data_IF_191981021521
#
_entry.id   IF_191981021521
#
_cell.length_a   1.000
_cell.length_b   1.000
_cell.length_c   1.000
_cell.angle_alpha   90.00
_cell.angle_beta   90.00
_cell.angle_gamma   90.00
#
_symmetry.space_group_name_H-M   'P 1'
#
loop_
_entity.id
_entity.type
_entity.pdbx_description
1 polymer ?
#
# COMPACT_ATOMS: atom_id res chain seq x y z
N UNK A 1 10.72 -4.87 1.91
CA UNK A 1 9.27 -5.07 2.80
C UNK A 1 8.21 -4.40 1.80
N UNK A 2 7.55 -4.91 2.11
CA UNK A 2 5.94 -4.31 1.23
C UNK A 2 4.88 -3.64 2.40
N UNK A 3 4.22 -2.28 2.28
CA UNK A 3 3.07 -1.88 2.75
C UNK A 3 1.99 -1.83 1.99
N UNK A 4 1.39 -2.17 2.35
CA UNK A 4 -0.21 -2.89 1.52
C UNK A 4 -1.29 -2.59 2.64
N UNK A 5 -2.70 -2.25 1.87
CA UNK A 5 -4.01 -2.40 2.75
C UNK A 5 -4.60 -1.78 1.74
N UNK A 6 -6.12 -1.36 2.51
CA UNK A 6 -7.09 -0.43 2.04
C UNK A 6 -6.30 1.34 1.63
N UNK A 7 -7.04 1.25 1.17
CA UNK A 7 -7.03 2.68 0.65
C UNK A 7 -7.25 3.81 1.33
N UNK A 8 -6.86 4.74 2.25
CA UNK A 8 -7.43 5.98 3.02
C UNK A 8 -7.51 5.40 4.50
N UNK A 9 -6.30 4.49 4.02
CA UNK A 9 -5.85 3.92 6.08
C UNK A 9 -4.67 4.56 6.52
N UNK A 10 -4.52 5.52 6.56
CA UNK A 10 -3.32 6.35 6.96
C UNK A 10 -1.84 5.76 6.65
N UNK A 11 -1.68 5.09 5.57
CA UNK A 11 -0.05 4.55 4.68
C UNK A 11 0.40 5.40 4.51
N UNK A 12 0.04 6.85 4.18
CA UNK A 12 0.67 8.25 3.89
C UNK A 12 1.58 8.79 5.22
N UNK A 13 0.82 8.62 6.16
CA UNK A 13 1.13 9.15 7.55
C UNK A 13 1.59 7.66 8.28
N UNK A 14 1.90 6.61 7.68
CA UNK A 14 2.45 5.53 8.19
C UNK A 14 4.35 5.88 7.73
N UNK A 15 4.10 5.58 6.42
CA UNK A 15 5.24 6.05 5.52
C UNK A 15 5.78 7.16 6.04
N UNK A 16 5.63 8.37 6.42
CA UNK A 16 5.96 9.85 6.80
C UNK A 16 6.54 9.29 8.27
N UNK A 17 6.01 8.53 9.16
CA UNK A 17 6.48 8.39 10.77
C UNK A 17 7.95 7.61 10.52
N UNK A 18 7.61 6.25 9.64
CA UNK A 18 8.74 5.47 9.45
C UNK A 18 10.08 6.16 8.82
N UNK A 19 9.30 7.26 7.96
CA UNK A 19 10.66 8.01 7.41
C UNK A 19 11.69 8.81 7.92
N UNK A 20 11.22 9.02 9.55
CA UNK A 20 11.50 9.73 10.05
C UNK A 20 13.14 8.87 10.26
N UNK A 21 13.05 7.83 10.70
CA UNK A 21 14.19 7.04 10.58
C UNK A 21 14.78 6.70 9.03
N UNK A 22 16.20 7.29 9.54
CA UNK A 22 17.06 7.42 8.35
C UNK A 22 17.57 6.28 7.96
N UNK A 23 17.28 4.95 8.46
CA UNK A 23 17.69 3.81 7.93
C UNK A 23 16.53 2.89 7.33
N UNK A 24 15.12 3.74 6.88
CA UNK A 24 14.28 3.48 6.56
C UNK A 24 13.44 4.35 5.58
N UNK A 25 13.76 3.99 4.02
CA UNK A 25 12.82 4.49 3.07
C UNK A 25 11.71 3.86 2.97
N UNK A 26 10.29 5.08 3.13
CA UNK A 26 9.08 4.69 2.68
C UNK A 26 8.42 5.74 2.55
N UNK A 27 7.76 5.73 1.14
CA UNK A 27 7.49 6.65 0.03
C UNK A 27 5.74 7.02 -0.29
N UNK A 28 5.32 7.08 -1.15
CA UNK A 28 3.97 7.12 -1.51
C UNK A 28 3.99 5.69 -2.63
N UNK A 29 2.94 5.71 -3.22
CA UNK A 29 2.54 4.11 -4.49
C UNK A 29 3.70 4.19 -5.05
N UNK A 30 4.17 2.62 -5.24
CA UNK A 30 5.28 2.61 -6.06
C UNK A 30 5.20 1.95 -7.47
N UNK A 31 5.76 1.97 -8.43
CA UNK A 31 5.63 1.10 -9.43
C UNK A 31 6.52 -0.28 -9.78
N UNK A 32 7.01 -0.52 -8.58
CA UNK A 32 7.50 -1.97 -8.05
C UNK A 32 6.72 -3.05 -8.69
N UNK A 33 5.54 -3.28 -7.87
CA UNK A 33 4.60 -4.50 -7.66
C UNK A 33 4.16 -4.37 -9.69
N UNK A 34 3.11 -3.30 -10.03
CA UNK A 34 3.45 -3.54 -11.57
C UNK A 34 4.76 -4.16 -12.55
N UNK A 35 5.84 -3.17 -12.61
CA UNK A 35 6.83 -3.36 -13.09
C UNK A 35 7.16 -5.04 -13.49
N UNK A 36 7.71 -5.72 -11.57
CA UNK A 36 7.79 -6.99 -12.08
C UNK A 36 6.39 -8.11 -12.74
N UNK A 37 5.69 -7.50 -12.26
CA UNK A 37 4.38 -8.38 -12.76
C UNK A 37 4.54 -8.26 -14.10
N UNK A 38 4.41 -7.30 -14.87
CA UNK A 38 4.83 -7.12 -16.13
C UNK A 38 5.84 -7.92 -17.28
N UNK A 39 6.87 -7.48 -16.51
CA UNK A 39 8.30 -8.01 -16.95
C UNK A 39 8.02 -9.89 -16.48
N UNK A 40 7.26 -10.23 -15.74
CA UNK A 40 7.33 -11.34 -15.49
C UNK A 40 6.32 -11.88 -16.99
N UNK A 41 4.85 -10.84 -16.80
CA UNK A 41 4.28 -11.59 -17.93
C UNK A 41 4.89 -11.68 -19.11
N UNK A 42 5.80 -11.21 -19.34
CA UNK A 42 6.57 -10.89 -20.66
C UNK A 42 7.41 -11.97 -20.80
N UNK A 43 8.14 -12.13 -19.63
CA UNK A 43 9.65 -13.27 -19.66
C UNK A 43 8.76 -14.97 -19.80
N UNK A 44 7.59 -14.78 -19.14
CA UNK A 44 6.96 -15.99 -19.91
C UNK A 44 5.83 -15.98 -20.37
N UNK A 45 5.37 -15.09 -21.24
CA UNK A 45 5.08 -14.92 -22.53
C UNK A 45 5.61 -14.56 -23.43
N UNK A 46 5.34 -13.42 -24.25
CA UNK A 46 5.34 -12.68 -25.06
C UNK A 46 6.92 -12.65 -25.45
N UNK A 47 7.99 -13.11 -25.16
CA UNK A 47 9.72 -12.94 -25.37
C UNK A 47 10.03 -14.37 -24.75
N UNK A 48 9.17 -15.37 -24.21
CA UNK A 48 9.46 -16.25 -23.57
C UNK A 48 10.33 -17.28 -24.62
N UNK A 49 9.91 -17.29 -26.40
CA UNK A 49 10.71 -17.93 -27.52
C UNK A 49 12.30 -17.87 -27.27
N UNK A 50 11.88 -16.44 -27.51
CA UNK A 50 13.51 -15.36 -27.99
C UNK A 50 14.02 -15.70 -26.25
N UNK A 51 14.24 -16.05 -25.72
CA UNK A 51 14.73 -15.99 -24.34
C UNK A 51 14.96 -17.76 -24.37
N UNK A 52 14.29 -18.62 -24.96
CA UNK A 52 14.78 -20.22 -24.36
C UNK A 52 15.86 -20.28 -25.93
N UNK A 53 15.58 -19.53 -27.18
CA UNK A 53 16.08 -19.63 -28.19
C UNK A 53 17.30 -19.22 -28.15
N UNK A 54 17.67 -18.34 -27.32
CA UNK A 54 19.26 -17.65 -26.84
C UNK A 54 19.71 -17.80 -26.09
N UNK A 55 19.26 -18.76 -25.23
CA UNK A 55 19.85 -19.47 -23.65
C UNK A 55 19.47 -18.42 -22.68
N UNK A 56 18.98 -17.76 -22.80
CA UNK A 56 19.18 -16.41 -21.58
C UNK A 56 17.22 -16.17 -20.97
N UNK A 57 16.87 -17.73 -20.38
CA UNK A 57 15.61 -17.43 -19.79
C UNK A 57 16.07 -16.66 -18.28
N UNK A 58 17.45 -17.52 -17.88
CA UNK A 58 17.88 -17.22 -16.70
C UNK A 58 18.09 -15.52 -16.77
N UNK A 59 18.61 -15.04 -17.23
CA UNK A 59 18.44 -13.30 -17.74
C UNK A 59 17.19 -12.88 -17.31
N UNK A 60 16.17 -13.21 -18.06
CA UNK A 60 14.98 -12.82 -18.22
C UNK A 60 14.66 -12.80 -16.75
N UNK A 61 14.96 -13.70 -16.06
CA UNK A 61 14.57 -14.30 -14.20
C UNK A 61 14.99 -12.96 -13.32
N UNK A 62 16.50 -12.94 -14.19
CA UNK A 62 17.44 -11.94 -13.14
C UNK A 62 17.26 -10.08 -13.15
N UNK A 63 16.44 -9.90 -14.59
CA UNK A 63 15.84 -8.46 -15.06
C UNK A 63 14.70 -8.68 -13.92
N UNK A 64 13.78 -9.43 -13.68
CA UNK A 64 12.35 -9.20 -12.66
C UNK A 64 13.20 -9.25 -11.41
N UNK A 65 14.16 -10.23 -10.96
CA UNK A 65 14.68 -9.94 -9.31
C UNK A 65 15.56 -8.61 -9.47
N UNK A 66 15.48 -7.69 -10.29
CA UNK A 66 16.50 -6.71 -10.18
C UNK A 66 15.48 -5.13 -10.50
N UNK A 67 14.61 -5.60 -10.77
CA UNK A 67 13.55 -4.24 -10.77
C UNK A 67 13.67 -3.42 -9.68
N UNK A 68 13.56 -3.91 -8.52
CA UNK A 68 13.23 -2.94 -7.10
C UNK A 68 14.75 -2.79 -6.72
N UNK A 69 15.74 -3.47 -7.18
CA UNK A 69 17.49 -2.33 -6.84
C UNK A 69 17.73 -1.18 -7.89
N UNK A 70 17.17 -1.33 -9.04
CA UNK A 70 16.93 -0.36 -10.50
C UNK A 70 16.26 0.81 -10.05
N UNK A 71 14.64 0.77 -9.51
CA UNK A 71 13.78 1.21 -8.67
C UNK A 71 13.88 2.67 -7.41
N UNK A 72 14.89 2.07 -6.72
CA UNK A 72 15.83 2.39 -5.68
C UNK A 72 17.07 2.44 -5.72
N UNK A 73 17.50 2.53 -6.73
CA UNK A 73 19.19 2.68 -7.23
C UNK A 73 19.76 4.13 -6.07
N UNK A 74 19.12 5.27 -6.20
CA UNK A 74 19.51 6.30 -5.54
C UNK A 74 19.11 6.56 -3.92
N UNK A 75 18.58 5.46 -3.42
CA UNK A 75 17.74 5.35 -2.06
C UNK A 75 19.20 4.83 -1.16
N UNK A 76 19.27 5.39 -0.06
CA UNK A 76 20.84 4.86 0.01
C UNK A 76 20.56 4.50 2.16
N UNK A 77 19.26 4.24 2.12
CA UNK A 77 18.25 3.95 3.16
C UNK A 77 18.86 2.45 3.35
N UNK A 78 19.13 1.86 4.17
CA UNK A 78 19.36 0.24 4.85
C UNK A 78 18.15 -0.86 4.18
N UNK A 79 16.71 -0.42 4.60
CA UNK A 79 15.72 -0.46 4.68
C UNK A 79 14.98 -0.05 3.74
N UNK A 80 14.28 -0.50 2.42
CA UNK A 80 12.85 -0.25 1.58
C UNK A 80 11.61 -0.77 2.04
N UNK A 81 10.47 0.08 2.49
CA UNK A 81 9.41 -0.36 2.42
C UNK A 81 8.33 0.40 1.25
N UNK A 82 8.37 -0.45 0.53
CA UNK A 82 7.53 -0.56 -0.65
C UNK A 82 5.80 -0.34 -0.70
N UNK A 83 5.37 0.79 -0.85
CA UNK A 83 4.10 0.47 -0.89
C UNK A 83 3.43 0.73 -1.92
N UNK A 84 3.11 -0.61 -1.99
CA UNK A 84 2.14 -0.86 -3.12
C UNK A 84 0.24 -1.49 -2.59
N UNK A 85 -0.79 -1.29 -2.95
CA UNK A 85 -2.11 -2.06 -2.26
C UNK A 85 -2.07 -3.28 -2.83
N UNK A 86 -1.59 -3.69 -3.72
CA UNK A 86 -1.75 -4.78 -4.14
C UNK A 86 -0.92 -6.13 -3.80
N UNK A 87 -0.02 -5.79 -3.06
CA UNK A 87 1.24 -6.59 -2.60
C UNK A 87 -0.06 -7.63 -1.61
N UNK A 88 -0.98 -7.58 -0.97
CA UNK A 88 -1.43 -8.55 -0.15
C UNK A 88 -2.28 -9.54 -1.72
N UNK A 89 -2.11 -9.14 -2.88
CA UNK A 89 -3.34 -9.93 -3.83
C UNK A 89 -2.22 -11.25 -3.95
N UNK A 90 -2.78 -12.20 -4.02
CA UNK A 90 -2.37 -13.72 -4.01
C UNK A 90 -1.03 -14.11 -5.07
N UNK A 91 -1.50 -13.70 -6.31
CA UNK A 91 -0.24 -13.61 -7.51
C UNK A 91 0.90 -12.69 -7.00
N UNK A 92 0.97 -11.34 -6.84
CA UNK A 92 1.89 -10.84 -6.34
C UNK A 92 2.78 -11.20 -5.06
N UNK A 93 1.97 -11.94 -4.33
CA UNK A 93 2.49 -12.44 -2.63
C UNK A 93 3.71 -13.55 -3.56
N UNK A 94 2.67 -14.85 -4.01
CA UNK A 94 3.42 -16.08 -5.37
C UNK A 94 4.71 -15.21 -5.83
N UNK A 95 4.84 -13.81 -6.61
CA UNK A 95 5.91 -13.80 -7.52
C UNK A 95 6.91 -13.63 -6.31
N UNK A 96 6.69 -12.51 -5.25
CA UNK A 96 7.47 -12.21 -4.08
C UNK A 96 8.26 -13.78 -3.81
N UNK A 97 7.57 -14.92 -3.58
CA UNK A 97 8.01 -15.59 -2.84
C UNK A 97 8.97 -16.83 -4.24
N UNK A 98 8.63 -16.04 -5.12
CA UNK A 98 9.16 -16.84 -6.44
C UNK A 98 10.88 -16.71 -6.43
N UNK A 99 10.67 -14.77 -6.31
CA UNK A 99 12.10 -14.35 -6.78
C UNK A 99 12.70 -13.76 -5.62
N UNK A 100 12.40 -13.90 -4.17
CA UNK A 100 13.23 -13.69 -3.32
C UNK A 100 13.50 -14.51 -2.25
N UNK A 101 14.56 -14.84 -1.84
CA UNK A 101 15.31 -15.89 -1.00
C UNK A 101 14.40 -16.16 0.58
N UNK A 102 14.27 -14.42 1.10
CA UNK A 102 14.02 -13.85 2.00
C UNK A 102 12.11 -13.80 2.21
N UNK A 103 11.67 -14.77 3.21
CA UNK A 103 10.14 -15.01 3.41
C UNK A 103 9.71 -12.98 3.44
N UNK A 104 8.39 -12.84 2.80
CA UNK A 104 7.99 -11.40 2.25
C UNK A 104 7.38 -11.28 3.61
N UNK A 105 7.85 -9.89 4.11
CA UNK A 105 7.26 -8.83 5.52
C UNK A 105 6.30 -8.11 4.66
N UNK A 106 4.92 -7.96 5.01
CA UNK A 106 3.95 -7.11 4.59
C UNK A 106 3.07 -6.65 5.67
N UNK A 107 3.07 -4.97 5.75
CA UNK A 107 2.40 -4.17 6.89
C UNK A 107 1.27 -3.88 6.07
N UNK A 108 0.11 -4.66 6.59
CA UNK A 108 -1.23 -3.99 6.00
C UNK A 108 -2.12 -3.45 6.35
N UNK A 109 -2.15 -1.76 6.16
CA UNK A 109 -3.30 -1.80 7.11
C UNK A 109 -5.00 -1.61 6.85
N UNK A 110 -5.39 -1.36 7.47
CA UNK A 110 -6.98 -1.63 7.55
C UNK A 110 -7.87 -0.98 8.37
N UNK A 111 -8.68 0.01 7.70
CA UNK A 111 -9.85 0.26 8.30
C UNK A 111 -11.14 0.08 7.91
N UNK A 112 -12.58 0.26 8.87
CA UNK A 112 -13.84 0.27 8.25
C UNK A 112 -13.93 0.67 7.26
N UNK A 113 -15.03 -0.47 6.47
CA UNK A 113 -15.06 -0.03 4.92
C UNK A 113 -15.64 1.19 4.99
N UNK A 114 -16.76 1.60 5.40
CA UNK A 114 -17.68 2.71 5.52
C UNK A 114 -17.06 4.21 6.41
N UNK A 115 -15.88 4.08 6.54
CA UNK A 115 -15.09 5.24 6.91
C UNK A 115 -14.23 5.23 5.52
N UNK A 116 -13.56 4.29 4.89
CA UNK A 116 -12.84 4.37 4.02
C UNK A 116 -13.76 5.10 2.59
N UNK A 117 -14.83 4.67 2.42
CA UNK A 117 -15.90 5.39 1.37
C UNK A 117 -16.46 6.78 1.83
N UNK A 118 -16.26 7.12 3.12
CA UNK A 118 -16.80 8.50 3.73
C UNK A 118 -15.67 9.75 3.25
N UNK A 119 -14.14 9.03 3.27
CA UNK A 119 -12.83 9.47 3.44
C UNK A 119 -12.78 10.49 1.34
N UNK A 120 -13.11 9.08 1.17
CA UNK A 120 -13.12 8.96 -0.47
C UNK A 120 -14.27 10.22 -0.98
N UNK A 121 -15.54 9.98 -0.41
CA UNK A 121 -16.59 11.21 -0.68
C UNK A 121 -16.42 12.02 -0.23
N UNK A 122 -15.75 12.60 0.74
CA UNK A 122 -15.29 13.86 1.71
C UNK A 122 -14.38 14.45 0.62
N UNK A 123 -13.03 13.25 -0.33
CA UNK A 123 -12.42 14.34 -1.20
C UNK A 123 -12.94 14.75 -2.38
N UNK A 124 -13.76 13.25 -3.06
CA UNK A 124 -14.66 13.85 -4.50
C UNK A 124 -15.08 14.90 -4.22
N UNK A 125 -15.59 15.29 -3.22
CA UNK A 125 -16.56 16.92 -2.89
C UNK A 125 -15.63 18.23 -3.12
N UNK A 126 -14.41 17.60 -2.31
CA UNK A 126 -13.42 18.91 -2.18
C UNK A 126 -13.18 19.21 -3.57
N UNK A 127 -12.80 18.11 -4.32
CA UNK A 127 -12.22 17.81 -5.67
C UNK A 127 -13.01 17.73 -6.78
N UNK A 128 -14.56 18.79 -6.57
CA UNK A 128 -15.87 19.33 -6.95
C UNK A 128 -15.68 17.95 -8.14
N UNK A 129 -16.04 16.96 -8.15
CA UNK A 129 -16.13 15.21 -9.07
C UNK A 129 -17.42 15.89 -9.65
N UNK A 130 -18.20 15.60 -10.87
CA UNK A 130 -18.45 15.55 -11.73
C UNK A 130 -19.50 14.74 -11.83
N UNK A 131 -20.60 14.37 -10.63
CA UNK A 131 -20.96 12.84 -10.94
C UNK A 131 -22.05 12.63 -9.19
N UNK A 132 -22.06 11.62 -9.36
CA UNK A 132 -22.07 10.59 -7.59
C UNK A 132 -21.30 10.25 -6.91
N UNK A 133 -20.70 11.33 -5.99
CA UNK A 133 -19.46 10.84 -5.18
C UNK A 133 -19.16 9.78 -4.46
N UNK A 134 -19.98 8.90 -4.36
CA UNK A 134 -20.18 7.15 -4.09
C UNK A 134 -20.15 6.59 -5.62
N UNK A 135 -20.47 6.75 -6.28
CA UNK A 135 -20.46 6.14 -7.98
C UNK A 135 -19.45 5.06 -7.71
N UNK A 136 -19.32 3.93 -8.15
CA UNK A 136 -18.42 2.92 -8.48
C UNK A 136 -17.19 2.45 -7.56
N UNK A 137 -17.59 3.18 -6.10
CA UNK A 137 -16.55 2.88 -4.48
C UNK A 137 -16.15 1.46 -4.55
N UNK A 138 -17.37 0.90 -4.61
CA UNK A 138 -17.51 -0.65 -3.82
C UNK A 138 -18.33 -1.26 -5.27
N UNK A 139 -17.79 -1.03 -6.40
CA UNK A 139 -17.91 -2.23 -7.76
C UNK A 139 -17.14 -3.39 -7.76
N UNK A 140 -17.33 -4.48 -7.99
CA UNK A 140 -16.53 -5.76 -8.05
C UNK A 140 -15.13 -5.53 -8.71
N UNK A 141 -13.98 -5.79 -8.31
CA UNK A 141 -12.71 -5.81 -8.86
C UNK A 141 -12.73 -3.99 -9.26
N UNK A 142 -13.18 -3.20 -8.62
CA UNK A 142 -13.03 -1.87 -9.43
C UNK A 142 -11.42 -1.31 -8.13
N UNK A 143 -11.15 -0.32 -9.06
CA UNK A 143 -10.27 0.81 -8.28
C UNK A 143 -10.87 1.65 -7.67
N UNK A 144 -10.59 2.33 -6.97
CA UNK A 144 -9.49 1.79 -5.82
C UNK A 144 -9.55 1.19 -4.49
N UNK A 145 -10.87 0.33 -3.89
CA UNK A 145 -11.09 -0.08 -2.70
C UNK A 145 -11.49 -1.53 -3.14
N UNK A 146 -12.17 -2.32 -4.42
CA UNK A 146 -12.51 -3.52 -4.10
C UNK A 146 -11.59 -4.67 -4.06
N UNK A 147 -10.42 -3.73 -5.29
CA UNK A 147 -9.08 -4.80 -5.48
C UNK A 147 -8.58 -4.73 -4.19
N UNK A 148 -8.00 -4.01 -3.74
CA UNK A 148 -7.06 -4.24 -2.52
C UNK A 148 -8.17 -5.07 -1.94
N UNK A 149 -9.42 -4.52 -1.17
CA UNK A 149 -10.19 -5.13 -0.34
C UNK A 149 -10.09 -6.91 -0.22
N UNK A 150 -10.48 -7.31 -1.33
CA UNK A 150 -9.76 -8.85 -2.18
C UNK A 150 -8.53 -9.62 -1.72
N UNK A 151 -7.68 -8.33 -1.93
CA UNK A 151 -6.48 -9.08 -1.06
C UNK A 151 -5.87 -9.08 0.23
N UNK A 152 -6.44 -7.97 1.11
CA UNK A 152 -6.42 -8.19 2.01
C UNK A 152 -7.15 -9.46 3.10
N UNK A 153 -8.75 -9.51 1.94
CA UNK A 153 -9.49 -10.60 2.30
C UNK A 153 -8.91 -12.15 2.31
N UNK A 154 -8.05 -12.34 1.32
CA UNK A 154 -6.99 -13.31 1.16
C UNK A 154 -6.06 -12.98 1.96
N UNK A 155 -5.24 -12.30 2.28
CA UNK A 155 -3.76 -12.27 3.72
C UNK A 155 -4.22 -12.64 4.46
N UNK A 156 -5.89 -12.26 4.75
CA UNK A 156 -6.39 -12.50 6.44
C UNK A 156 -6.28 -14.29 6.75
N UNK A 157 -6.63 -14.55 5.24
CA UNK A 157 -7.10 -16.19 5.58
C UNK A 157 -5.42 -17.08 4.99
N UNK A 158 -4.50 -16.86 4.84
CA UNK A 158 -3.73 -16.83 4.37
C UNK A 158 -2.31 -16.43 4.83
N UNK A 159 -2.81 -16.22 5.80
CA UNK A 159 -0.81 -15.47 7.07
C UNK A 159 -0.46 -16.79 7.42
N UNK A 160 0.82 -17.33 6.88
CA UNK A 160 1.73 -17.44 7.85
C UNK A 160 3.01 -16.86 8.14
N UNK A 161 2.84 -15.63 8.74
CA UNK A 161 3.86 -15.02 9.20
C UNK A 161 4.26 -13.65 8.21
N UNK A 162 3.81 -13.78 7.22
CA UNK A 162 4.15 -12.73 6.40
C UNK A 162 3.65 -11.56 6.78
N UNK A 163 2.35 -11.40 7.07
CA UNK A 163 1.49 -10.70 7.35
C UNK A 163 1.40 -9.64 8.55
N UNK A 164 1.73 -8.24 9.25
CA UNK A 164 1.11 -7.74 10.05
C UNK A 164 0.07 -6.84 9.90
N UNK A 165 -1.18 -6.92 10.37
CA UNK A 165 -2.27 -6.77 10.20
C UNK A 165 -2.21 -5.08 11.34
N UNK A 166 -2.47 -3.78 11.01
CA UNK A 166 -2.66 -2.77 11.49
C UNK A 166 -3.61 -1.79 11.46
N UNK A 167 -4.39 -1.51 12.49
CA UNK A 167 -5.67 -1.34 12.70
C UNK A 167 -5.55 0.23 12.51
N UNK A 168 -6.36 1.30 11.37
CA UNK A 168 -5.93 2.81 11.52
C UNK A 168 -6.63 2.98 12.82
N UNK A 169 -7.04 2.89 13.75
CA UNK A 169 -7.42 3.34 15.03
C UNK A 169 -6.35 3.18 16.22
N UNK A 170 -5.79 1.79 15.76
CA UNK A 170 -4.04 1.58 16.75
C UNK A 170 -3.35 2.97 16.53
N UNK A 171 -3.20 3.11 15.28
CA UNK A 171 -2.19 3.67 14.30
C UNK A 171 -2.21 5.47 15.11
N UNK A 172 -3.32 5.72 15.26
CA UNK A 172 -3.91 6.80 15.54
C UNK A 172 -3.77 7.60 17.01
N UNK A 173 -4.37 6.14 18.07
CA UNK A 173 -4.69 6.48 19.34
C UNK A 173 -3.94 5.78 20.30
N UNK A 174 -2.71 4.31 19.34
CA UNK A 174 -1.87 4.04 20.39
C UNK A 174 -0.34 3.84 19.55
N UNK A 175 0.20 5.21 18.42
CA UNK A 175 1.06 5.01 18.15
C UNK A 175 2.69 4.39 18.08
N UNK A 176 2.78 4.71 19.37
CA UNK A 176 4.18 4.64 19.56
C UNK A 176 4.00 2.47 20.14
N UNK A 177 3.07 2.13 20.31
CA UNK A 177 2.97 0.68 20.60
C UNK A 177 2.88 -0.24 19.01
N UNK A 178 2.29 1.06 18.34
CA UNK A 178 2.09 0.43 16.85
C UNK A 178 2.99 -0.04 15.72
N UNK A 179 3.97 1.71 16.05
CA UNK A 179 5.45 1.49 15.72
C UNK A 179 6.06 0.75 16.09
N UNK A 180 6.22 0.25 17.55
CA UNK A 180 7.53 -0.76 18.14
C UNK A 180 6.72 -2.23 17.50
N UNK A 181 5.49 -2.84 17.68
CA UNK A 181 4.94 -3.85 17.06
C UNK A 181 5.57 -4.23 15.27
N UNK A 182 5.80 -2.55 14.39
CA UNK A 182 5.82 -3.19 13.38
C UNK A 182 7.90 -3.71 13.20
N UNK A 183 8.56 -2.45 14.07
CA UNK A 183 9.84 -2.46 14.45
C UNK A 183 10.17 -3.89 14.51
N UNK A 184 9.56 -4.55 15.24
CA UNK A 184 9.46 -6.15 16.14
C UNK A 184 9.46 -6.83 14.87
N UNK A 185 8.34 -7.04 14.33
CA UNK A 185 7.80 -7.85 12.88
C UNK A 185 8.86 -7.74 11.90
N UNK A 186 9.53 -6.45 11.55
CA UNK A 186 10.48 -6.54 10.34
C UNK A 186 11.76 -6.78 11.11
N UNK A 187 11.60 -7.20 12.00
CA UNK A 187 13.23 -7.06 12.44
C UNK A 187 14.47 -6.26 12.68
N UNK A 188 13.30 -4.49 12.91
CA UNK A 188 14.57 -3.70 12.80
C UNK A 188 14.67 -2.95 13.89
N UNK A 189 16.12 -2.07 14.19
CA UNK A 189 16.62 -1.80 15.57
C UNK A 189 15.61 -0.40 15.90
N UNK A 190 15.00 -0.30 17.49
CA UNK A 190 14.27 0.45 17.18
C UNK A 190 14.79 2.40 17.06
N UNK A 191 13.66 3.00 17.09
CA UNK A 191 14.25 4.15 16.57
C UNK A 191 12.82 5.43 17.44
N UNK A 192 13.51 5.86 18.16
CA UNK A 192 12.75 7.03 18.90
C UNK A 192 12.17 8.26 17.61
N UNK A 193 10.70 8.08 17.37
CA UNK A 193 9.71 8.88 16.49
C UNK A 193 9.44 10.30 17.35
N UNK A 194 9.56 11.53 16.70
CA UNK A 194 8.86 12.80 17.27
C UNK A 194 6.94 12.71 16.31
N UNK A 195 6.24 12.37 16.94
CA UNK A 195 4.77 11.83 16.45
C UNK A 195 4.23 13.32 16.42
N UNK A 196 5.04 14.31 16.78
CA UNK A 196 4.01 15.72 17.04
C UNK A 196 4.52 16.93 16.06
N UNK A 197 5.95 16.53 14.92
CA UNK A 197 6.28 16.87 14.12
C UNK A 197 6.11 16.36 12.63
N UNK A 198 5.50 15.50 12.47
CA UNK A 198 5.27 14.67 11.02
C UNK A 198 5.72 15.13 10.02
N UNK A 199 6.31 14.91 9.16
CA UNK A 199 6.61 15.87 7.62
C UNK A 199 6.67 14.73 6.77
N UNK A 200 5.84 14.77 5.74
CA UNK A 200 6.12 13.80 4.70
C UNK A 200 7.32 14.10 3.59
N UNK A 201 7.95 13.35 3.66
CA UNK A 201 9.72 13.69 2.85
C UNK A 201 9.48 13.49 1.83
N UNK A 202 8.59 12.14 0.72
CA UNK A 202 8.17 12.09 -0.25
C UNK A 202 6.83 12.12 -0.66
N UNK A 203 6.48 13.37 -0.76
CA UNK A 203 5.14 13.81 -1.30
C UNK A 203 4.82 13.32 -2.93
N UNK A 204 3.82 12.49 -2.81
CA UNK A 204 3.23 12.53 -4.24
C UNK A 204 2.74 13.64 -4.88
N UNK A 205 2.68 13.38 -6.10
CA UNK A 205 1.91 14.32 -7.19
C UNK A 205 0.37 14.16 -7.54
N UNK A 206 -0.14 14.60 -6.66
CA UNK A 206 -1.72 14.14 -6.43
C UNK A 206 -2.93 14.36 -7.61
N UNK A 207 -2.07 15.85 -8.79
CA UNK A 207 -2.18 16.44 -9.91
C UNK A 207 -2.55 14.96 -10.89
N UNK A 208 -1.78 14.02 -10.59
CA UNK A 208 -1.61 12.80 -11.36
C UNK A 208 -3.09 11.95 -11.39
N UNK A 209 -3.13 11.66 -9.92
CA UNK A 209 -4.52 11.15 -9.72
C UNK A 209 -5.83 12.24 -10.20
N UNK A 210 -6.01 13.35 -10.67
CA UNK A 210 -6.47 13.88 -10.76
C UNK A 210 -7.16 14.35 -9.30
N UNK A 211 -7.34 14.56 -8.22
CA UNK A 211 -7.26 13.93 -6.82
C UNK A 211 -6.22 14.89 -6.01
N UNK A 212 -6.62 16.32 -5.67
CA UNK A 212 -6.07 16.53 -5.05
C UNK A 212 -6.32 16.72 -3.09
N UNK A 213 -5.12 16.71 -2.72
CA UNK A 213 -4.96 16.12 -0.96
C UNK A 213 -5.33 15.03 -0.33
N UNK A 214 -5.57 13.73 -2.02
CA UNK A 214 -5.35 12.40 -1.68
C UNK A 214 -4.46 12.04 -0.53
N UNK A 215 -3.04 12.51 -0.86
CA UNK A 215 -2.00 12.06 0.05
C UNK A 215 -1.38 12.94 1.08
N UNK A 216 -2.50 14.12 1.39
CA UNK A 216 -2.09 15.06 2.43
C UNK A 216 -1.99 14.48 4.08
N UNK A 217 -0.97 14.86 4.33
CA UNK A 217 -1.21 14.48 6.15
C UNK A 217 -0.90 16.10 6.84
N UNK A 218 -1.20 15.69 8.24
CA UNK A 218 -1.51 16.44 9.24
C UNK A 218 0.29 16.48 10.15
N UNK A 219 0.49 17.58 10.77
CA UNK A 219 1.92 17.55 11.51
C UNK A 219 1.90 16.56 12.80
N UNK A 220 0.46 16.43 13.28
CA UNK A 220 0.26 16.02 14.31
C UNK A 220 -1.07 14.57 14.15
N UNK A 221 -0.60 13.83 14.98
CA UNK A 221 -1.95 12.70 14.78
C UNK A 221 -3.12 12.68 15.65
N UNK A 222 -3.84 12.63 14.59
CA UNK A 222 -5.18 13.52 14.71
C UNK A 222 -6.54 12.72 13.69
N UNK A 223 -7.35 12.17 14.16
CA UNK A 223 -8.58 11.53 13.82
C UNK A 223 -9.27 12.75 12.49
N UNK A 224 -9.36 12.77 11.36
CA UNK A 224 -10.10 13.61 10.99
C UNK A 224 -11.98 13.55 10.91
N UNK A 225 -12.51 14.22 11.52
CA UNK A 225 -14.17 13.92 11.43
C UNK A 225 -14.19 14.56 10.28
N UNK A 226 -15.52 13.63 9.49
CA UNK A 226 -15.98 14.12 8.60
C UNK A 226 -17.03 13.88 8.38
N UNK A 227 -17.73 15.62 8.32
CA UNK A 227 -19.41 15.64 8.06
C UNK A 227 -19.86 15.13 6.61
N UNK A 228 -19.56 13.83 6.48
CA UNK A 228 -20.59 13.09 5.43
C UNK A 228 -21.51 12.22 5.39
N UNK A 229 -22.33 12.68 4.56
CA UNK A 229 -23.60 11.64 4.74
C UNK A 229 -23.50 10.83 3.65
N UNK A 230 -23.64 9.56 4.02
CA UNK A 230 -23.55 8.58 2.54
C UNK A 230 -25.19 7.94 2.89
N UNK A 231 -25.47 7.83 1.67
CA UNK A 231 -26.98 7.20 0.93
C UNK A 231 -26.98 5.75 2.19
N UNK A 232 -28.77 5.15 2.24
CA UNK A 232 -28.89 4.10 2.71
C UNK A 232 -28.36 2.90 2.11
N UNK A 233 -28.37 2.64 0.99
CA UNK A 233 -27.65 1.80 0.22
C UNK A 233 -26.24 1.75 0.18
N UNK A 234 -25.45 2.74 0.25
CA UNK A 234 -23.75 2.36 0.69
C UNK A 234 -23.58 2.46 2.12
N UNK A 235 -24.38 2.40 2.91
CA UNK A 235 -23.98 2.15 3.94
C UNK A 235 -24.42 0.42 4.17
N UNK A 236 -25.78 0.00 3.23
CA UNK A 236 -26.30 -1.52 3.25
C UNK A 236 -24.73 -2.13 2.69
N UNK A 237 -24.83 -1.24 1.73
CA UNK A 237 -23.45 -2.08 0.94
C UNK A 237 -21.85 -2.49 1.88
N UNK A 238 -21.60 -1.46 2.31
CA UNK A 238 -20.26 -1.65 3.48
C UNK A 238 -20.70 -2.58 4.69
N UNK A 239 -22.08 -3.13 5.31
CA UNK A 239 -22.12 -3.81 5.86
C UNK A 239 -21.76 -5.29 5.71
N UNK A 240 -22.56 -5.21 4.09
CA UNK A 240 -22.63 -6.55 3.48
C UNK A 240 -21.47 -7.22 3.45
N UNK A 241 -20.16 -6.24 3.36
CA UNK A 241 -18.60 -6.33 2.86
C UNK A 241 -18.04 -6.29 4.20
N UNK A 242 -18.64 -6.26 5.33
CA UNK A 242 -17.79 -6.22 6.66
C UNK A 242 -17.88 -7.26 7.31
#
# INVERSE_FOLDING_TARGET
MGLSGLPRTGSTLLSAILSQNPEIHAEGNSAVCQLMWDMQCSVYGTATQQLIASDRLDTGIELIKNIPNIYYKDVTASTVIDKCRSWTLPDNMAMLNKYFEHKPKVLVLERPLIEIVRSFVALRQANNYKGDPEEGLLDTWSEPIMRSYEGVKWAKTNNNGEFLFIQYDDLLNNTKSTINKIYEFCELESFEHDFNNIVNKHPENDEVYGMLGQHDIRPTINKRDLDVKLSKEMIAKCKSLS
#
